data_IF_966619035846
#
_entry.id   IF_966619035846
#
_cell.length_a   1.000
_cell.length_b   1.000
_cell.length_c   1.000
_cell.angle_alpha   90.00
_cell.angle_beta   90.00
_cell.angle_gamma   90.00
#
_symmetry.space_group_name_H-M   'P 1'
#
loop_
_entity.id
_entity.type
_entity.pdbx_description
1 polymer ?
#
# COMPACT_ATOMS: atom_id res chain seq x y z
N UNK A 1 11.85 -11.11 12.07
CA UNK A 1 10.65 -10.31 13.46
C UNK A 1 10.05 -11.28 14.34
N UNK A 2 10.14 -11.33 15.95
CA UNK A 2 9.77 -12.33 17.06
C UNK A 2 7.78 -11.82 16.56
N UNK A 3 7.79 -12.95 16.67
CA UNK A 3 5.89 -12.91 16.91
C UNK A 3 5.48 -11.85 18.51
N UNK A 4 4.07 -11.26 18.36
CA UNK A 4 3.88 -10.45 19.42
C UNK A 4 2.81 -11.70 19.99
N UNK A 5 2.74 -10.91 21.44
CA UNK A 5 1.72 -11.35 22.29
C UNK A 5 0.81 -11.84 21.79
N UNK A 6 0.44 -11.07 21.35
CA UNK A 6 -1.21 -11.50 20.41
C UNK A 6 -1.22 -12.77 19.13
N UNK A 7 0.20 -13.70 18.70
CA UNK A 7 0.08 -13.68 17.82
C UNK A 7 0.47 -15.24 18.38
N UNK A 8 0.57 -15.63 19.64
CA UNK A 8 0.33 -16.69 20.93
C UNK A 8 -0.48 -16.87 21.49
N UNK A 9 -1.35 -15.73 21.48
CA UNK A 9 -2.74 -15.80 22.81
C UNK A 9 -3.95 -16.38 21.76
N UNK A 10 -4.21 -15.63 20.08
CA UNK A 10 -4.71 -15.59 19.48
C UNK A 10 -4.75 -15.95 18.27
N UNK A 11 -3.89 -17.49 18.56
CA UNK A 11 -3.21 -18.06 17.08
C UNK A 11 -3.97 -18.67 16.29
N UNK A 12 -3.70 -18.44 14.84
CA UNK A 12 -4.70 -19.36 14.58
C UNK A 12 -4.45 -21.52 14.51
N UNK A 13 -4.78 -21.94 14.84
CA UNK A 13 -4.42 -23.34 14.77
C UNK A 13 -4.92 -24.48 13.18
N UNK A 14 -4.15 -25.19 12.77
CA UNK A 14 -4.64 -25.74 12.00
C UNK A 14 -5.10 -27.47 12.68
N UNK A 15 -6.13 -28.10 12.61
CA UNK A 15 -7.17 -28.99 13.03
C UNK A 15 -5.39 -30.02 13.08
N UNK A 16 -4.66 -30.06 12.47
CA UNK A 16 -3.48 -30.98 12.69
C UNK A 16 -2.17 -30.55 13.32
N UNK A 17 -2.24 -29.28 13.39
CA UNK A 17 -0.82 -28.76 14.12
C UNK A 17 -1.09 -27.54 15.01
N UNK A 18 -0.77 -28.10 16.16
CA UNK A 18 -1.28 -27.10 17.50
C UNK A 18 0.30 -26.26 17.69
N UNK A 19 1.13 -25.94 16.33
CA UNK A 19 2.49 -25.25 16.70
C UNK A 19 2.37 -23.84 17.05
N UNK A 20 3.19 -23.57 17.50
CA UNK A 20 3.44 -22.17 18.22
C UNK A 20 3.97 -21.43 17.21
N UNK A 21 3.68 -20.08 16.70
CA UNK A 21 4.11 -19.01 15.66
C UNK A 21 5.19 -19.00 16.04
N UNK A 22 6.59 -18.86 15.33
CA UNK A 22 7.73 -19.03 15.04
C UNK A 22 8.31 -17.63 14.70
N UNK A 23 9.19 -17.54 14.67
CA UNK A 23 10.26 -16.24 14.26
C UNK A 23 10.47 -15.73 12.46
N UNK A 24 9.71 -15.01 11.80
CA UNK A 24 10.05 -14.87 10.72
C UNK A 24 12.07 -14.18 10.50
N UNK A 25 12.45 -14.90 9.41
CA UNK A 25 13.59 -14.77 9.22
C UNK A 25 13.63 -14.41 7.17
N UNK A 26 14.74 -12.71 7.68
CA UNK A 26 14.47 -11.96 6.24
C UNK A 26 15.84 -12.11 6.07
N UNK A 27 16.37 -12.55 4.46
CA UNK A 27 17.25 -12.43 3.91
C UNK A 27 16.93 -11.47 2.53
N UNK A 28 17.80 -10.45 2.56
CA UNK A 28 18.31 -9.09 1.63
C UNK A 28 18.95 -9.24 0.95
N UNK A 29 18.72 -8.98 -0.51
CA UNK A 29 19.85 -8.20 -1.17
C UNK A 29 19.28 -7.37 -2.56
N UNK A 30 19.91 -5.87 -2.06
CA UNK A 30 19.62 -4.86 -3.23
C UNK A 30 20.83 -4.67 -3.72
N UNK A 31 20.89 -4.18 -5.20
CA UNK A 31 21.62 -3.36 -5.80
C UNK A 31 21.01 -1.99 -6.33
N UNK A 32 21.92 -1.16 -6.25
CA UNK A 32 21.30 -0.11 -6.42
C UNK A 32 22.02 1.12 -7.33
N UNK A 33 21.80 2.03 -8.40
CA UNK A 33 22.86 2.92 -9.22
C UNK A 33 22.00 4.01 -9.09
N UNK A 34 22.47 5.26 -8.78
CA UNK A 34 22.01 6.76 -8.84
C UNK A 34 22.98 7.64 -9.66
N UNK A 35 22.38 7.92 -10.48
CA UNK A 35 22.97 9.30 -11.34
C UNK A 35 22.85 10.72 -11.09
N UNK A 36 23.50 11.71 -10.70
CA UNK A 36 23.13 12.83 -10.31
C UNK A 36 24.00 13.78 -11.23
N UNK A 37 23.49 14.43 -12.02
CA UNK A 37 24.11 15.61 -13.16
C UNK A 37 23.18 17.08 -12.29
N UNK A 38 23.93 18.83 -12.37
CA UNK A 38 23.21 19.36 -12.28
C UNK A 38 21.80 19.81 -12.93
N UNK A 39 20.72 19.02 -13.35
CA UNK A 39 19.52 19.20 -14.29
C UNK A 39 18.84 17.92 -13.85
N UNK A 40 19.60 17.02 -14.09
CA UNK A 40 19.13 15.68 -13.82
C UNK A 40 19.63 14.73 -12.98
N UNK A 41 18.55 13.90 -12.02
CA UNK A 41 18.72 12.89 -11.33
C UNK A 41 18.05 11.53 -11.71
N UNK A 42 18.91 10.43 -11.94
CA UNK A 42 17.89 9.30 -12.16
C UNK A 42 18.46 8.26 -11.12
N UNK A 43 17.65 7.39 -10.77
CA UNK A 43 17.81 6.59 -9.71
C UNK A 43 16.62 4.76 -10.41
N UNK A 44 17.84 3.85 -9.87
CA UNK A 44 17.26 2.08 -10.22
C UNK A 44 17.69 1.67 -9.22
N UNK A 45 17.11 0.85 -8.13
CA UNK A 45 17.03 -0.27 -7.51
C UNK A 45 16.60 -1.15 -7.68
N UNK A 46 17.20 -2.47 -7.38
CA UNK A 46 17.00 -4.08 -7.66
C UNK A 46 16.58 -4.51 -6.47
N UNK A 47 15.84 -5.17 -6.03
CA UNK A 47 15.55 -6.02 -4.80
C UNK A 47 15.22 -7.00 -5.04
N UNK A 48 15.51 -8.24 -3.89
CA UNK A 48 15.21 -9.04 -3.88
C UNK A 48 15.26 -10.05 -1.88
N UNK A 49 13.80 -10.02 -1.65
CA UNK A 49 13.75 -10.10 -0.22
C UNK A 49 12.66 -11.75 0.01
N UNK A 50 13.97 -12.36 0.38
CA UNK A 50 13.17 -14.02 0.98
C UNK A 50 13.08 -14.09 2.25
N UNK A 51 11.59 -14.25 2.47
CA UNK A 51 11.39 -14.63 3.89
C UNK A 51 11.37 -15.90 4.22
N UNK A 52 11.75 -16.51 5.23
CA UNK A 52 11.55 -17.86 5.72
C UNK A 52 10.06 -18.02 7.48
N UNK A 53 9.20 -18.40 7.15
CA UNK A 53 8.24 -18.43 8.47
C UNK A 53 7.74 -17.05 8.65
N UNK A 54 7.53 -16.51 7.59
CA UNK A 54 6.71 -15.17 7.73
C UNK A 54 5.08 -14.97 8.31
N UNK A 55 4.97 -14.28 9.24
CA UNK A 55 4.18 -14.09 9.46
C UNK A 55 2.75 -13.35 8.91
N UNK A 56 1.50 -13.65 7.90
CA UNK A 56 0.79 -13.87 7.48
C UNK A 56 -0.78 -13.60 8.09
N UNK A 57 -1.30 -12.85 7.71
CA UNK A 57 -2.83 -13.08 8.03
C UNK A 57 -3.89 -13.94 7.14
N UNK A 58 -4.32 -14.85 7.74
CA UNK A 58 -4.88 -16.03 7.84
C UNK A 58 -6.34 -15.77 7.01
N UNK A 59 -6.60 -14.24 6.87
CA UNK A 59 -7.71 -13.65 5.99
C UNK A 59 -9.14 -13.96 7.56
N UNK A 60 -8.98 -14.67 8.46
CA UNK A 60 -9.76 -15.00 9.34
C UNK A 60 -9.60 -14.23 11.02
N UNK A 61 -10.87 -13.65 11.39
CA UNK A 61 -10.57 -13.35 12.52
C UNK A 61 -11.19 -13.60 14.05
N UNK A 62 -10.62 -13.52 15.28
CA UNK A 62 -11.23 -14.18 16.31
C UNK A 62 -12.37 -13.54 16.81
N UNK A 63 -13.01 -13.96 17.89
CA UNK A 63 -13.93 -13.71 18.54
C UNK A 63 -14.27 -12.14 18.92
N UNK A 64 -12.87 -11.37 18.79
CA UNK A 64 -12.65 -10.20 18.87
C UNK A 64 -12.54 -8.86 17.59
N UNK A 65 -12.52 -9.86 16.35
CA UNK A 65 -12.54 -9.27 15.29
C UNK A 65 -11.08 -8.84 14.95
N UNK A 66 -10.39 -9.38 15.68
CA UNK A 66 -8.63 -8.91 15.40
C UNK A 66 -8.12 -10.83 14.58
N UNK A 67 -7.37 -9.88 13.40
CA UNK A 67 -6.73 -10.95 13.03
C UNK A 67 -5.90 -11.88 13.40
N UNK A 68 -6.27 -13.23 12.78
CA UNK A 68 -5.29 -14.52 12.81
C UNK A 68 -4.69 -14.69 12.06
N UNK A 69 -3.18 -14.58 12.67
CA UNK A 69 -1.86 -14.63 11.79
C UNK A 69 -1.15 -16.55 12.04
N UNK A 70 -0.69 -16.84 10.85
CA UNK A 70 0.58 -17.60 10.47
C UNK A 70 1.41 -17.83 9.76
N UNK A 71 2.01 -18.47 10.40
CA UNK A 71 3.84 -18.44 9.93
C UNK A 71 3.22 -19.18 8.29
N UNK A 72 4.28 -18.70 7.13
CA UNK A 72 3.92 -19.75 5.76
C UNK A 72 5.46 -19.63 5.53
N UNK A 73 5.87 -21.20 5.01
CA UNK A 73 7.15 -21.66 4.77
C UNK A 73 8.21 -20.73 4.18
N UNK A 74 7.77 -20.59 3.20
CA UNK A 74 8.44 -19.49 1.78
C UNK A 74 7.69 -18.81 1.40
N UNK A 75 8.08 -16.83 1.32
CA UNK A 75 8.01 -15.57 0.92
C UNK A 75 8.71 -14.99 0.04
N UNK A 76 8.55 -14.27 -1.01
CA UNK A 76 9.64 -13.44 -1.47
C UNK A 76 8.69 -12.45 -1.79
N UNK A 77 9.71 -10.90 -1.71
CA UNK A 77 9.28 -9.82 -2.50
C UNK A 77 10.47 -9.63 -3.53
N UNK A 78 9.95 -9.30 -4.38
CA UNK A 78 11.25 -8.80 -5.73
C UNK A 78 10.55 -7.48 -6.14
N UNK A 79 11.80 -6.54 -6.95
CA UNK A 79 11.34 -5.60 -7.82
C UNK A 79 11.89 -4.78 -8.64
N UNK A 80 11.77 -3.62 -8.93
CA UNK A 80 12.24 -2.28 -9.77
C UNK A 80 11.64 -1.24 -8.68
N UNK A 81 12.66 -0.85 -8.43
CA UNK A 81 12.04 0.75 -7.82
C UNK A 81 13.20 1.70 -9.01
N UNK A 82 12.12 2.51 -9.07
CA UNK A 82 12.91 3.35 -10.30
C UNK A 82 12.45 4.95 -10.09
N UNK A 83 13.49 6.49 -9.95
CA UNK A 83 13.29 7.31 -10.28
C UNK A 83 13.78 8.12 -11.01
N UNK A 84 13.32 9.48 -11.33
CA UNK A 84 13.49 10.26 -12.00
C UNK A 84 13.33 11.72 -11.72
N UNK A 85 14.18 12.63 -11.90
CA UNK A 85 14.34 14.35 -11.29
C UNK A 85 14.58 14.55 -12.00
N UNK A 86 14.08 16.34 -13.38
CA UNK A 86 14.51 16.54 -14.19
C UNK A 86 14.09 18.11 -14.06
N UNK A 87 15.17 19.13 -13.70
CA UNK A 87 14.88 20.61 -13.77
C UNK A 87 15.42 20.94 -14.90
N UNK A 88 14.06 21.02 -16.10
CA UNK A 88 13.94 21.08 -17.29
C UNK A 88 14.65 23.44 -17.54
N UNK A 89 14.14 23.61 -16.33
CA UNK A 89 14.67 25.01 -16.53
C UNK A 89 14.58 25.92 -15.51
N UNK A 90 15.08 26.93 -14.85
CA UNK A 90 15.24 27.45 -13.56
C UNK A 90 13.39 27.98 -12.51
N UNK A 91 12.76 27.49 -13.78
CA UNK A 91 11.18 27.48 -12.89
C UNK A 91 10.43 26.61 -12.99
N UNK A 92 10.97 25.24 -14.08
CA UNK A 92 9.97 23.98 -14.15
C UNK A 92 10.98 22.97 -13.74
N UNK A 93 10.38 21.92 -12.76
CA UNK A 93 10.81 20.54 -12.76
C UNK A 93 9.87 19.68 -12.80
N UNK A 94 10.04 18.42 -13.27
CA UNK A 94 9.41 17.34 -13.35
C UNK A 94 10.34 16.15 -12.74
N UNK A 95 9.03 15.70 -12.12
CA UNK A 95 9.79 13.89 -11.56
C UNK A 95 9.05 12.92 -11.10
N UNK A 96 9.44 11.77 -11.09
CA UNK A 96 8.58 10.40 -11.17
C UNK A 96 9.63 9.43 -10.25
N UNK A 97 8.92 8.95 -9.31
CA UNK A 97 8.93 7.17 -8.91
C UNK A 97 8.02 6.60 -9.39
N UNK A 98 8.65 4.96 -9.64
CA UNK A 98 7.22 3.89 -9.86
C UNK A 98 8.46 2.80 -9.19
N UNK A 99 7.56 1.97 -8.58
CA UNK A 99 8.17 0.53 -7.63
C UNK A 99 7.44 -0.77 -8.82
N UNK A 100 7.48 -1.45 -9.04
CA UNK A 100 7.48 -2.73 -9.96
C UNK A 100 7.74 -3.53 -9.02
N UNK A 101 6.28 -4.12 -8.45
CA UNK A 101 7.19 -5.84 -7.68
C UNK A 101 6.29 -6.71 -7.85
N UNK A 102 6.73 -8.27 -7.39
CA UNK A 102 6.08 -9.31 -7.54
C UNK A 102 6.22 -9.49 -5.50
N UNK A 103 5.43 -10.23 -4.94
CA UNK A 103 4.74 -10.04 -3.70
C UNK A 103 4.20 -11.69 -3.40
N UNK A 104 5.14 -12.69 -3.56
CA UNK A 104 4.34 -13.72 -3.21
C UNK A 104 4.39 -15.14 -1.88
N UNK A 105 3.59 -15.57 -1.90
CA UNK A 105 4.07 -17.00 -0.74
C UNK A 105 4.17 -18.05 -1.75
N UNK A 106 4.46 -18.58 -1.57
CA UNK A 106 5.00 -20.45 -2.53
C UNK A 106 4.46 -20.77 -1.51
N UNK A 107 3.51 -21.86 -1.87
CA UNK A 107 2.53 -22.77 -1.32
C UNK A 107 1.81 -22.36 0.17
N UNK A 108 0.82 -21.00 -0.65
CA UNK A 108 0.02 -20.93 0.23
C UNK A 108 -0.78 -22.25 0.58
N UNK A 109 -1.09 -22.35 2.27
CA UNK A 109 -2.07 -23.54 2.47
C UNK A 109 -3.67 -22.79 2.83
N UNK A 110 -4.92 -23.19 2.33
CA UNK A 110 -6.36 -22.47 2.75
C UNK A 110 -6.30 -22.91 4.07
N UNK A 111 -6.25 -21.52 5.19
CA UNK A 111 -7.04 -21.63 6.52
C UNK A 111 -7.99 -21.49 6.24
N UNK A 112 -8.96 -21.52 5.32
CA UNK A 112 -10.54 -21.09 5.93
C UNK A 112 -11.06 -22.62 6.50
N UNK A 113 -11.44 -22.41 7.65
CA UNK A 113 -12.39 -23.78 8.36
C UNK A 113 -13.66 -23.88 7.40
N UNK A 114 -14.27 -25.25 7.27
CA UNK A 114 -14.74 -25.69 7.09
C UNK A 114 -15.07 -25.49 5.10
N UNK A 115 -14.24 -25.20 4.75
CA UNK A 115 -14.02 -24.98 3.18
C UNK A 115 -13.38 -26.01 2.85
N UNK A 116 -14.31 -26.30 1.64
CA UNK A 116 -13.85 -27.97 0.83
C UNK A 116 -11.81 -27.84 0.24
N UNK A 117 -11.38 -26.78 0.42
CA UNK A 117 -10.04 -26.30 0.31
C UNK A 117 -9.27 -26.09 1.73
N UNK A 118 -9.69 -26.56 2.79
CA UNK A 118 -8.89 -26.16 3.92
C UNK A 118 -8.09 -27.33 4.17
N UNK A 119 -6.93 -26.26 4.40
CA UNK A 119 -5.56 -27.48 5.06
C UNK A 119 -5.13 -28.01 3.55
N UNK A 120 -5.24 -27.68 2.28
CA UNK A 120 -5.08 -27.52 1.09
C UNK A 120 -4.09 -26.64 0.57
N UNK A 121 -2.95 -27.10 0.10
CA UNK A 121 -1.90 -26.22 -0.26
C UNK A 121 -2.97 -25.34 -2.40
N UNK A 122 -2.74 -24.62 -2.03
CA UNK A 122 -3.26 -23.47 -3.16
C UNK A 122 -2.25 -22.95 -4.37
N UNK A 123 -1.54 -23.39 -3.89
CA UNK A 123 0.13 -22.52 -4.54
C UNK A 123 0.17 -21.34 -4.01
N UNK A 124 1.18 -20.68 -5.48
CA UNK A 124 1.36 -19.37 -5.49
C UNK A 124 0.56 -18.37 -4.84
N UNK A 125 0.39 -17.34 -4.34
CA UNK A 125 -0.83 -16.86 -3.83
C UNK A 125 -0.35 -14.95 -3.62
N UNK A 126 -0.52 -14.15 -3.92
CA UNK A 126 0.12 -12.39 -3.36
C UNK A 126 0.14 -12.17 -2.04
N UNK A 127 0.69 -11.95 -1.14
CA UNK A 127 0.80 -11.37 -0.44
C UNK A 127 -0.01 -10.36 0.15
N UNK A 128 -1.10 -10.34 0.76
CA UNK A 128 -2.27 -9.23 1.29
C UNK A 128 -1.89 -8.08 0.88
N UNK A 129 -2.39 -6.70 1.29
CA UNK A 129 -1.81 -5.43 1.25
C UNK A 129 -0.53 -5.40 0.36
N UNK A 130 -0.55 -6.02 -0.89
CA UNK A 130 0.94 -5.53 -1.59
C UNK A 130 0.98 -5.58 -3.35
N UNK A 131 0.68 -4.62 -3.26
CA UNK A 131 -0.05 -4.17 -4.65
C UNK A 131 1.57 -3.89 -5.58
N UNK A 132 1.39 -4.43 -6.94
CA UNK A 132 2.28 -4.83 -7.95
C UNK A 132 3.09 -3.33 -8.62
N UNK A 133 1.93 -1.96 -8.05
CA UNK A 133 2.77 -1.11 -8.86
C UNK A 133 2.47 -0.18 -7.86
N UNK A 134 3.03 1.14 -7.45
CA UNK A 134 3.00 2.28 -6.80
C UNK A 134 3.96 3.05 -7.73
N UNK A 135 3.06 4.32 -8.33
CA UNK A 135 4.23 5.17 -8.88
C UNK A 135 3.54 6.53 -8.05
N UNK A 136 4.58 7.52 -8.65
CA UNK A 136 4.24 9.06 -8.23
C UNK A 136 4.58 9.58 -9.17
N UNK A 137 4.28 10.77 -9.83
CA UNK A 137 4.97 12.03 -10.46
C UNK A 137 4.34 13.21 -9.96
N UNK A 138 5.34 14.03 -10.34
CA UNK A 138 4.98 15.76 -9.73
C UNK A 138 5.29 16.94 -11.19
N UNK A 139 4.96 17.96 -11.01
CA UNK A 139 5.25 18.88 -11.78
C UNK A 139 5.13 20.14 -11.29
N UNK A 140 6.31 20.66 -10.59
CA UNK A 140 6.58 21.91 -10.27
C UNK A 140 7.09 23.01 -10.80
N UNK A 141 6.44 24.20 -10.74
CA UNK A 141 6.62 25.41 -11.16
C UNK A 141 6.45 26.40 -10.55
N UNK A 142 7.56 26.91 -10.37
CA UNK A 142 7.83 28.17 -9.43
C UNK A 142 8.28 30.04 -10.20
N UNK A 143 8.02 30.81 -9.89
CA UNK A 143 8.30 32.18 -10.86
C UNK A 143 7.62 32.94 -9.92
N UNK A 144 8.79 34.15 -10.10
CA UNK A 144 8.11 35.28 -9.13
C UNK A 144 7.31 35.11 -7.78
N UNK A 145 7.49 34.64 -7.04
CA UNK A 145 6.88 34.23 -6.16
C UNK A 145 5.26 33.31 -6.08
N UNK A 146 4.85 32.82 -7.54
CA UNK A 146 3.97 32.26 -7.53
C UNK A 146 4.50 30.19 -7.63
N UNK A 147 4.18 29.72 -7.02
CA UNK A 147 4.22 28.14 -6.77
C UNK A 147 2.92 27.49 -7.36
N UNK A 148 3.04 26.28 -8.12
CA UNK A 148 2.37 24.89 -8.31
C UNK A 148 2.99 24.24 -8.76
N UNK A 149 2.07 23.07 -8.07
CA UNK A 149 2.88 21.68 -7.66
C UNK A 149 1.83 20.99 -7.82
N UNK A 150 1.68 19.84 -9.26
CA UNK A 150 1.22 18.83 -9.71
C UNK A 150 1.50 17.75 -8.94
N UNK A 151 0.73 16.53 -8.36
CA UNK A 151 1.62 15.27 -7.37
C UNK A 151 0.15 14.82 -7.88
N UNK A 152 0.64 13.45 -8.66
CA UNK A 152 -0.22 12.43 -9.02
C UNK A 152 0.34 11.23 -8.56
N UNK A 153 -0.41 10.22 -8.06
CA UNK A 153 -0.28 9.12 -7.25
C UNK A 153 -1.35 7.99 -8.02
N UNK A 154 -0.74 7.04 -8.08
CA UNK A 154 -1.07 5.44 -8.82
C UNK A 154 -0.90 4.42 -7.88
N UNK A 155 -1.88 3.82 -7.40
CA UNK A 155 -1.59 2.37 -6.44
C UNK A 155 -2.44 1.33 -7.47
N UNK A 156 -1.72 0.17 -7.43
CA UNK A 156 -2.38 -0.94 -7.88
C UNK A 156 -3.08 -1.41 -7.34
N UNK A 157 -4.14 -2.70 -7.83
CA UNK A 157 -4.95 -3.40 -6.94
C UNK A 157 -4.11 -4.54 -5.82
N UNK A 158 -5.08 -4.51 -4.98
CA UNK A 158 -4.46 -4.76 -3.09
C UNK A 158 -5.65 -5.85 -3.18
N UNK A 159 -4.61 -7.14 -2.18
CA UNK A 159 -5.96 -8.25 -1.72
C UNK A 159 -6.07 -7.87 -0.12
N UNK A 160 -7.01 -8.42 0.65
CA UNK A 160 -7.26 -8.20 1.69
C UNK A 160 -6.65 -9.03 2.49
N UNK A 161 -6.65 -10.64 1.58
CA UNK A 161 -6.76 -11.76 2.16
C UNK A 161 -5.20 -12.44 1.27
N UNK A 162 -4.45 -13.41 1.31
CA UNK A 162 -3.14 -14.40 0.76
C UNK A 162 -4.04 -15.05 -0.42
N UNK A 163 -4.82 -15.27 -0.76
CA UNK A 163 -5.64 -15.97 -1.47
C UNK A 163 -6.22 -15.30 -2.71
N UNK A 164 -6.34 -14.11 -2.96
CA UNK A 164 -6.49 -13.65 -4.59
C UNK A 164 -8.17 -13.74 -4.73
N UNK A 165 -8.77 -13.28 -3.27
CA UNK A 165 -10.22 -13.71 -3.50
C UNK A 165 -10.53 -11.67 -3.86
N UNK A 166 -11.22 -12.07 -5.23
CA UNK A 166 -11.30 -10.38 -5.90
C UNK A 166 -12.41 -9.57 -4.99
N UNK A 167 -13.87 -10.44 -4.40
CA UNK A 167 -14.59 -10.19 -3.78
C UNK A 167 -14.19 -9.41 -2.27
N UNK A 168 -12.59 -9.61 -2.05
CA UNK A 168 -12.12 -8.92 -1.18
C UNK A 168 -10.44 -8.28 -1.62
N UNK A 169 -10.88 -6.97 -1.92
CA UNK A 169 -10.08 -6.45 -2.58
C UNK A 169 -9.83 -4.92 -2.73
N UNK A 170 -9.09 -4.11 -3.14
CA UNK A 170 -9.82 -3.00 -3.37
C UNK A 170 -8.61 -2.83 -4.59
N UNK A 171 -9.71 -1.69 -5.70
CA UNK A 171 -9.11 -1.52 -7.15
C UNK A 171 -8.28 -0.70 -7.03
N UNK A 172 -7.31 -0.75 -8.00
CA UNK A 172 -5.99 0.26 -8.44
C UNK A 172 -6.87 2.05 -8.82
N UNK A 173 -6.06 2.65 -8.18
CA UNK A 173 -6.81 3.91 -8.15
C UNK A 173 -5.50 5.10 -8.39
N UNK A 174 -5.97 5.83 -9.42
CA UNK A 174 -4.77 7.62 -9.39
C UNK A 174 -5.60 8.63 -8.70
N UNK A 175 -4.87 9.50 -8.20
CA UNK A 175 -5.69 10.62 -7.63
C UNK A 175 -4.37 11.61 -8.24
N UNK A 176 -5.16 12.76 -8.32
CA UNK A 176 -3.69 14.20 -8.41
C UNK A 176 -4.77 15.00 -7.35
N UNK A 177 -3.68 16.08 -6.63
CA UNK A 177 -3.34 16.64 -5.68
C UNK A 177 -2.71 18.25 -6.45
N UNK A 178 -3.35 19.06 -6.53
CA UNK A 178 -2.80 20.97 -6.98
C UNK A 178 -2.36 21.40 -5.43
N UNK A 179 -1.41 21.96 -5.48
CA UNK A 179 -1.16 22.88 -4.40
C UNK A 179 -0.23 24.06 -4.98
N UNK A 180 -1.34 25.39 -4.95
CA UNK A 180 -1.03 26.51 -5.43
C UNK A 180 -0.55 27.65 -4.50
N UNK A 181 0.67 28.24 -4.75
CA UNK A 181 0.91 29.35 -3.37
C UNK A 181 1.39 30.74 -4.26
N UNK A 182 1.14 31.86 -3.54
CA UNK A 182 1.43 32.89 -3.71
C UNK A 182 2.48 33.48 -2.84
N UNK A 183 3.43 33.75 -2.84
CA UNK A 183 4.09 34.51 -1.70
C UNK A 183 4.67 36.07 -2.30
N UNK A 184 4.24 36.90 -1.54
CA UNK A 184 4.90 38.68 -1.66
C UNK A 184 5.24 39.09 -0.40
N UNK A 185 5.39 40.69 -0.60
CA UNK A 185 5.94 41.08 0.59
C UNK A 185 5.27 42.69 0.79
N UNK A 186 5.00 43.19 1.96
CA UNK A 186 4.12 44.54 2.00
C UNK A 186 4.87 45.07 2.70
N UNK A 187 4.44 46.27 3.13
CA UNK A 187 4.97 46.74 4.05
C UNK A 187 5.16 47.21 5.44
N UNK A 188 4.81 46.04 5.90
CA UNK A 188 4.15 45.57 7.26
C UNK A 188 4.84 44.15 7.59
N UNK A 189 4.83 43.09 6.59
CA UNK A 189 5.28 42.12 6.99
C UNK A 189 5.98 41.63 5.84
N UNK A 190 7.04 40.97 6.34
CA UNK A 190 8.18 40.40 5.68
C UNK A 190 8.23 39.94 4.32
N UNK A 191 7.06 38.48 4.80
CA UNK A 191 6.54 38.36 3.85
C UNK A 191 4.42 37.64 4.18
N UNK A 192 4.35 37.49 2.93
CA UNK A 192 2.58 37.24 3.22
C UNK A 192 2.53 35.69 2.32
N UNK A 193 2.19 34.83 2.19
CA UNK A 193 2.37 33.62 1.35
C UNK A 193 0.43 33.02 1.51
N UNK A 194 0.39 33.12 0.57
CA UNK A 194 -0.78 32.58 0.11
C UNK A 194 -1.28 30.99 -0.54
N UNK A 195 -1.65 30.38 0.39
CA UNK A 195 -1.94 28.81 -0.15
C UNK A 195 -3.18 28.30 -0.34
N UNK A 196 -3.35 27.50 -1.47
CA UNK A 196 -4.51 26.70 -2.21
C UNK A 196 -4.40 25.50 -2.38
N UNK A 197 -4.78 24.73 -1.46
CA UNK A 197 -4.35 22.90 -1.77
C UNK A 197 -5.71 22.06 -1.99
N UNK A 198 -6.01 21.76 -3.27
CA UNK A 198 -6.79 21.11 -4.03
C UNK A 198 -6.63 19.44 -3.85
N UNK A 199 -7.58 18.79 -2.82
CA UNK A 199 -7.29 17.67 -3.60
C UNK A 199 -8.11 16.80 -3.39
N UNK A 200 -7.91 15.71 -4.60
CA UNK A 200 -8.68 15.07 -5.95
C UNK A 200 -8.74 15.53 -7.33
N UNK A 201 -8.04 16.51 -7.36
CA UNK A 201 -8.40 17.64 -8.48
C UNK A 201 -8.97 17.28 -9.38
N UNK A 202 -9.39 15.81 -10.14
CA UNK A 202 -10.00 15.04 -11.10
C UNK A 202 -11.74 14.31 -10.13
N UNK A 203 -11.69 14.36 -9.08
CA UNK A 203 -12.75 14.09 -8.11
C UNK A 203 -12.95 12.61 -8.58
N UNK A 204 -11.84 11.61 -8.90
CA UNK A 204 -11.93 10.03 -8.53
C UNK A 204 -12.70 9.76 -7.36
N UNK A 205 -13.20 8.67 -8.02
CA UNK A 205 -13.86 7.87 -6.82
C UNK A 205 -13.09 6.92 -6.37
N UNK A 206 -12.98 6.45 -4.86
CA UNK A 206 -11.36 5.60 -4.39
C UNK A 206 -11.62 5.11 -3.45
N UNK A 207 -11.28 4.28 -2.73
CA UNK A 207 -10.92 3.58 -1.53
C UNK A 207 -9.18 3.47 -1.04
N UNK A 208 -8.75 4.09 -0.07
CA UNK A 208 -7.01 3.70 -0.59
C UNK A 208 -7.06 2.78 0.42
N UNK A 209 -7.82 2.29 1.58
CA UNK A 209 -8.20 1.32 2.59
C UNK A 209 -9.42 0.29 2.56
N UNK A 210 -8.97 -0.79 3.45
CA UNK A 210 -10.43 -1.67 3.52
C UNK A 210 -9.56 -2.75 3.97
N UNK A 211 -10.80 -3.83 5.08
CA UNK A 211 -10.71 -5.14 5.70
C UNK A 211 -11.64 -6.08 4.87
N UNK A 212 -11.06 -6.87 4.80
CA UNK A 212 -12.10 -8.19 4.75
C UNK A 212 -11.37 -9.32 5.09
N UNK A 213 -12.70 -10.49 4.91
CA UNK A 213 -12.75 -11.67 5.74
C UNK A 213 -13.55 -12.59 5.24
N UNK A 214 -13.11 -14.04 5.09
CA UNK A 214 -13.95 -15.11 5.13
C UNK A 214 -14.54 -15.97 6.13
N UNK A 215 -15.89 -16.52 5.88
CA UNK A 215 -16.37 -17.52 6.63
C UNK A 215 -16.85 -18.60 6.12
N UNK A 216 -17.31 -19.70 6.76
CA UNK A 216 -18.11 -20.50 6.22
C UNK A 216 -19.42 -20.56 6.66
N UNK A 217 -20.66 -20.39 6.16
CA UNK A 217 -21.88 -20.32 6.92
C UNK A 217 -22.28 -21.63 6.99
N UNK A 218 -22.53 -22.21 7.89
CA UNK A 218 -22.84 -23.92 8.01
C UNK A 218 -24.40 -23.64 9.09
N UNK A 219 -25.04 -23.05 9.04
CA UNK A 219 -26.29 -22.52 9.97
C UNK A 219 -27.51 -22.10 9.16
N UNK A 220 -26.94 -21.29 7.96
CA UNK A 220 -28.47 -20.80 7.21
C UNK A 220 -28.70 -22.28 6.02
N UNK A 221 -27.77 -22.94 6.34
CA UNK A 221 -27.63 -24.05 4.71
C UNK A 221 -27.40 -25.51 5.33
N UNK A 222 -28.10 -26.42 4.52
CA UNK A 222 -27.49 -27.78 4.87
C UNK A 222 -25.95 -27.84 4.55
N UNK A 223 -25.58 -27.43 3.35
CA UNK A 223 -24.35 -27.11 3.03
C UNK A 223 -23.67 -26.04 3.18
N UNK A 224 -22.32 -26.16 3.80
CA UNK A 224 -21.47 -24.78 3.84
C UNK A 224 -21.59 -23.74 3.05
N UNK A 225 -22.02 -22.77 3.25
CA UNK A 225 -21.94 -21.59 2.26
C UNK A 225 -20.90 -20.34 2.40
N UNK A 226 -19.48 -20.34 1.65
CA UNK A 226 -18.62 -19.06 2.14
C UNK A 226 -19.32 -18.00 1.71
N UNK A 227 -19.39 -16.83 3.00
CA UNK A 227 -19.40 -15.62 3.02
C UNK A 227 -18.37 -14.92 3.08
N UNK A 228 -18.04 -14.39 2.13
CA UNK A 228 -16.81 -12.76 1.95
C UNK A 228 -17.67 -11.67 2.26
N UNK A 229 -16.65 -11.31 3.40
CA UNK A 229 -17.28 -9.49 3.91
C UNK A 229 -16.09 -8.78 3.69
N UNK A 230 -16.47 -7.77 3.14
CA UNK A 230 -15.43 -6.70 3.04
C UNK A 230 -16.03 -4.78 3.37
N UNK A 231 -15.19 -4.13 3.85
CA UNK A 231 -15.50 -3.19 4.29
C UNK A 231 -14.37 -1.96 4.01
N UNK A 232 -15.02 -0.95 3.13
CA UNK A 232 -13.78 -0.21 2.36
C UNK A 232 -13.90 1.73 3.33
N UNK A 233 -12.93 2.16 2.73
CA UNK A 233 -12.78 3.13 3.55
C UNK A 233 -12.70 4.18 2.31
N UNK A 234 -13.79 4.79 2.11
CA UNK A 234 -14.05 6.05 0.85
C UNK A 234 -12.92 7.18 1.05
N UNK A 235 -12.49 7.42 -0.19
CA UNK A 235 -11.45 9.06 0.43
C UNK A 235 -12.39 10.21 0.24
N UNK A 236 -12.21 11.18 0.18
CA UNK A 236 -12.57 12.60 0.13
C UNK A 236 -13.06 12.74 -1.24
N UNK A 237 -14.16 13.07 -1.79
CA UNK A 237 -13.64 13.78 -3.38
C UNK A 237 -13.51 15.09 -3.38
N UNK A 238 -13.39 15.65 -4.51
CA UNK A 238 -12.62 17.14 -4.66
C UNK A 238 -12.70 17.93 -3.66
N UNK A 239 -11.82 18.38 -2.86
CA UNK A 239 -11.99 19.38 -1.34
C UNK A 239 -10.67 20.58 -1.68
N UNK A 240 -11.37 22.04 -1.43
CA UNK A 240 -10.01 22.88 -1.58
C UNK A 240 -9.72 23.40 0.00
N UNK A 241 -8.84 23.47 0.48
CA UNK A 241 -7.75 23.81 1.93
C UNK A 241 -7.20 25.64 0.83
N UNK A 242 -7.81 26.31 2.23
CA UNK A 242 -6.75 27.49 1.76
C UNK A 242 -5.73 27.92 2.88
N UNK A 243 -5.28 28.17 2.88
CA UNK A 243 -4.30 28.77 4.03
C UNK A 243 -3.69 30.16 4.11
N UNK A 244 -3.08 30.83 5.02
CA UNK A 244 -2.47 32.58 4.73
C UNK A 244 -1.51 31.93 5.96
N UNK A 245 -0.46 32.60 5.38
CA UNK A 245 0.86 32.81 6.71
C UNK A 245 1.54 33.77 6.26
N UNK A 246 1.65 34.81 7.20
CA UNK A 246 2.70 36.23 7.58
C UNK A 246 3.88 35.93 8.03
N UNK A 247 4.73 36.31 7.85
CA UNK A 247 6.34 36.60 8.52
C UNK A 247 6.53 37.76 8.47
N UNK A 248 6.61 38.33 10.02
CA UNK A 248 6.97 39.73 10.22
C UNK A 248 8.28 39.77 10.14
#
# INVERSE_FOLDING_TARGET
KEPTRSDFTDRYKFAADDTYPSSEKLYDWELGYQYTAPRLSLGVNLYYMKYKDQLVPTGMVNDGSDALNTNVPDSYRRGVELSASWRATGWFTVGANATFSQNRIESYVDALKDSPTYGKELGDMTIAYSPDVIANAFLNFHHRGFEAVFHTQHVGKQYFTNNENDALSLDAYCVTNLNLAYTFRTRTARSVRLGLLINNLFNAEYESNGYGYSYMDTWSSPAPVRIDEAYYFPQAPLNVLANVTVKF
#
